data_IF_371763475912
#
_entry.id   IF_371763475912
#
_cell.length_a   1.000
_cell.length_b   1.000
_cell.length_c   1.000
_cell.angle_alpha   90.00
_cell.angle_beta   90.00
_cell.angle_gamma   90.00
#
_symmetry.space_group_name_H-M   'P 1'
#
loop_
_entity.id
_entity.type
_entity.pdbx_description
1 polymer ?
#
# COMPACT_ATOMS: atom_id res chain seq x y z
N UNK A 1 -68.31 -19.99 -0.04
CA UNK A 1 -68.94 -19.06 0.70
C UNK A 1 -67.70 -19.91 1.97
N UNK A 2 -66.88 -18.35 2.36
CA UNK A 2 -66.56 -18.21 3.81
C UNK A 2 -65.07 -17.58 4.02
N UNK A 3 -65.44 -16.46 4.34
CA UNK A 3 -64.43 -15.23 4.46
C UNK A 3 -63.26 -15.37 5.01
N UNK A 4 -62.21 -14.97 4.63
CA UNK A 4 -60.43 -14.51 4.65
C UNK A 4 -60.59 -13.58 5.65
N UNK A 5 -60.53 -13.20 6.93
CA UNK A 5 -60.47 -12.49 7.54
C UNK A 5 -58.67 -11.31 6.93
N UNK A 6 -58.50 -10.81 6.95
CA UNK A 6 -57.44 -9.55 6.54
C UNK A 6 -56.71 -9.07 7.93
N UNK A 7 -55.83 -9.52 8.01
CA UNK A 7 -55.01 -9.11 9.15
C UNK A 7 -53.93 -7.79 8.85
N UNK A 8 -54.33 -6.62 8.96
CA UNK A 8 -53.51 -5.74 8.33
C UNK A 8 -52.68 -5.58 10.30
N UNK A 9 -51.16 -5.41 9.86
CA UNK A 9 -50.29 -5.41 10.62
C UNK A 9 -49.75 -4.41 10.49
N UNK A 10 -49.86 -3.04 11.15
CA UNK A 10 -49.31 -2.10 11.37
C UNK A 10 -47.97 -1.83 11.71
N UNK A 11 -46.98 -1.76 10.55
CA UNK A 11 -45.82 -1.16 10.83
C UNK A 11 -45.81 0.07 11.50
N UNK A 12 -45.32 -0.03 12.54
CA UNK A 12 -44.61 1.05 13.36
C UNK A 12 -43.15 1.38 13.44
N UNK A 13 -42.27 2.15 13.18
CA UNK A 13 -41.26 2.57 13.42
C UNK A 13 -39.54 1.91 12.42
N UNK A 14 -40.20 2.54 10.84
CA UNK A 14 -39.02 2.51 10.54
C UNK A 14 -37.36 2.38 10.43
N UNK A 15 -37.48 0.46 10.80
CA UNK A 15 -36.12 -0.03 10.67
C UNK A 15 -36.17 -1.53 10.32
N UNK A 16 -36.34 -1.30 9.00
CA UNK A 16 -36.15 -2.47 8.26
C UNK A 16 -34.66 -3.55 8.99
N UNK A 17 -34.74 -4.94 8.80
CA UNK A 17 -34.28 -6.02 9.31
C UNK A 17 -32.45 -5.35 8.29
N UNK A 18 -31.83 -4.68 9.38
CA UNK A 18 -30.25 -4.82 9.26
C UNK A 18 -29.55 -5.67 8.33
N UNK A 19 -29.76 -5.97 7.33
CA UNK A 19 -28.96 -7.13 6.15
C UNK A 19 -27.54 -7.35 6.79
N UNK A 20 -27.54 -7.64 7.75
CA UNK A 20 -25.97 -8.39 7.87
C UNK A 20 -24.86 -8.79 7.06
N UNK A 21 -25.48 -8.84 6.06
CA UNK A 21 -24.75 -10.05 4.37
C UNK A 21 -24.15 -8.90 3.58
N UNK A 22 -24.44 -7.35 4.08
CA UNK A 22 -24.31 -6.72 2.50
C UNK A 22 -22.43 -6.06 2.91
N UNK A 23 -22.08 -6.42 4.30
CA UNK A 23 -20.87 -5.81 4.01
C UNK A 23 -20.06 -7.14 3.70
N UNK A 24 -20.56 -7.31 2.17
CA UNK A 24 -19.65 -7.63 0.89
C UNK A 24 -18.51 -6.68 0.73
N UNK A 25 -17.35 -6.93 1.63
CA UNK A 25 -16.16 -6.74 1.28
C UNK A 25 -15.79 -6.34 -0.43
N UNK A 26 -16.08 -5.88 -0.29
CA UNK A 26 -15.75 -5.27 -2.01
C UNK A 26 -13.79 -5.38 -1.73
N UNK A 27 -13.41 -6.33 -1.81
CA UNK A 27 -12.14 -6.97 -2.09
C UNK A 27 -12.18 -6.32 -3.40
N UNK A 28 -11.40 -5.04 -3.75
CA UNK A 28 -10.95 -4.36 -4.54
C UNK A 28 -9.61 -5.68 -4.93
N UNK A 29 -9.89 -5.92 -6.26
CA UNK A 29 -8.50 -6.89 -6.48
C UNK A 29 -7.33 -5.74 -7.20
N UNK A 30 -7.02 -4.67 -6.25
CA UNK A 30 -5.84 -3.93 -6.48
C UNK A 30 -4.48 -4.96 -6.67
N UNK A 31 -4.32 -5.29 -7.40
CA UNK A 31 -2.64 -5.33 -8.04
C UNK A 31 -2.19 -4.99 -6.44
N UNK A 32 -1.70 -5.44 -5.47
CA UNK A 32 -1.51 -4.20 -4.50
C UNK A 32 -0.01 -3.33 -4.47
N UNK A 33 0.86 -4.44 -5.39
CA UNK A 33 2.06 -3.87 -6.13
C UNK A 33 2.23 -4.52 -7.45
N UNK A 34 2.42 -3.56 -8.58
CA UNK A 34 3.12 -3.61 -9.45
C UNK A 34 4.51 -4.41 -9.37
N UNK A 35 4.74 -5.59 -8.84
CA UNK A 35 6.18 -5.90 -7.94
C UNK A 35 6.27 -7.39 -8.23
N UNK A 36 7.30 -7.61 -9.18
CA UNK A 36 8.20 -8.32 -9.49
C UNK A 36 9.90 -8.87 -8.23
N UNK A 37 9.37 -10.02 -7.85
CA UNK A 37 10.09 -10.60 -6.79
C UNK A 37 11.76 -10.98 -7.52
N UNK A 38 12.78 -10.89 -7.15
CA UNK A 38 13.91 -10.64 -7.92
C UNK A 38 14.58 -11.29 -6.80
N UNK A 39 15.55 -12.95 -7.78
CA UNK A 39 15.67 -13.87 -7.11
C UNK A 39 17.00 -13.27 -6.50
N UNK A 40 17.62 -13.83 -5.36
CA UNK A 40 18.59 -13.32 -4.67
C UNK A 40 18.66 -12.35 -3.95
N UNK A 41 17.95 -11.16 -3.63
CA UNK A 41 17.44 -10.46 -2.47
C UNK A 41 16.55 -10.73 -1.91
N UNK A 42 16.65 -9.94 -0.78
CA UNK A 42 15.80 -10.49 0.95
C UNK A 42 14.24 -10.06 -0.01
N UNK A 43 13.25 -10.65 0.46
CA UNK A 43 11.96 -10.80 -0.12
C UNK A 43 11.21 -9.80 0.78
N UNK A 44 11.42 -9.44 2.26
CA UNK A 44 11.44 -8.88 3.28
C UNK A 44 11.41 -7.36 2.50
N UNK A 45 12.64 -6.99 2.29
CA UNK A 45 13.60 -5.66 1.66
C UNK A 45 12.26 -5.26 0.65
N UNK A 46 12.60 -6.06 -0.24
CA UNK A 46 11.89 -5.74 -1.78
C UNK A 46 10.76 -5.17 -1.10
N UNK A 47 9.52 -6.21 -0.72
CA UNK A 47 8.37 -5.88 -0.52
C UNK A 47 7.89 -4.22 0.36
N UNK A 48 9.14 -4.21 1.67
CA UNK A 48 9.10 -2.74 2.64
C UNK A 48 9.23 -1.86 1.48
N UNK A 49 10.15 -1.46 0.38
CA UNK A 49 10.71 -1.20 -0.89
C UNK A 49 9.42 -0.65 -1.91
N UNK A 50 9.30 -1.42 -1.89
CA UNK A 50 7.64 -1.59 -2.76
C UNK A 50 6.55 -0.99 -2.50
N UNK A 51 6.14 -1.58 -1.00
CA UNK A 51 5.36 -0.59 -0.14
C UNK A 51 5.78 0.84 0.23
N UNK A 52 6.88 1.23 0.34
CA UNK A 52 7.12 2.73 0.16
C UNK A 52 7.04 3.75 -1.02
N UNK A 53 7.23 2.71 -1.67
CA UNK A 53 6.90 3.42 -3.70
C UNK A 53 5.41 3.63 -3.17
N UNK A 54 4.87 2.57 -3.76
CA UNK A 54 3.49 2.76 -3.64
C UNK A 54 3.08 4.12 -2.72
N UNK A 55 3.55 4.20 -1.56
CA UNK A 55 3.17 5.27 -0.69
C UNK A 55 3.50 6.92 -0.98
N UNK A 56 4.82 6.64 -1.87
CA UNK A 56 4.97 8.25 -2.30
C UNK A 56 4.32 8.40 -3.78
N UNK A 57 4.32 7.26 -4.40
CA UNK A 57 3.46 6.82 -5.79
C UNK A 57 2.24 8.03 -5.57
N UNK A 58 1.53 7.58 -4.35
CA UNK A 58 -0.36 7.67 -3.83
C UNK A 58 -1.00 7.19 -4.33
N UNK A 59 -0.37 5.83 -4.91
CA UNK A 59 -1.39 4.70 -4.86
C UNK A 59 -1.77 3.83 -3.88
N UNK A 60 -1.56 4.66 -2.92
CA UNK A 60 -2.54 5.05 -1.12
C UNK A 60 -1.97 6.20 -0.46
N UNK A 61 -3.38 6.41 -0.62
CA UNK A 61 -3.67 7.63 0.19
C UNK A 61 -3.90 7.12 1.97
N UNK A 62 -3.33 8.42 2.52
CA UNK A 62 -3.68 8.24 3.93
C UNK A 62 -4.77 8.49 4.74
N UNK A 63 -5.01 7.18 5.66
CA UNK A 63 -6.27 6.96 5.68
C UNK A 63 -7.00 5.71 5.17
N UNK A 64 -5.77 5.25 4.05
CA UNK A 64 -6.60 4.09 3.33
C UNK A 64 -6.45 2.69 3.90
N UNK A 65 -7.56 1.89 4.18
CA UNK A 65 -7.27 0.75 4.40
C UNK A 65 -5.91 -0.25 4.29
N UNK A 66 -5.13 -0.84 4.63
CA UNK A 66 -3.93 -1.76 4.05
C UNK A 66 -4.42 -2.91 4.62
N UNK A 67 -3.66 -3.50 3.66
CA UNK A 67 -4.34 -5.06 3.24
C UNK A 67 -3.92 -5.88 4.72
N UNK A 68 -4.31 -7.12 5.16
CA UNK A 68 -4.24 -7.88 6.41
C UNK A 68 -2.80 -8.45 6.30
N UNK A 69 -2.30 -9.38 7.43
CA UNK A 69 -1.20 -9.99 7.08
C UNK A 69 -1.28 -11.27 5.75
N UNK A 70 -2.47 -11.97 6.41
CA UNK A 70 -3.14 -13.05 5.48
C UNK A 70 -3.65 -12.54 3.43
N UNK A 71 -4.14 -11.10 3.58
CA UNK A 71 -3.98 -10.69 2.53
C UNK A 71 -2.66 -10.54 1.74
N UNK A 72 -2.06 -9.63 2.12
CA UNK A 72 -0.63 -9.56 1.79
C UNK A 72 0.41 -10.72 1.07
N UNK A 73 0.20 -11.70 2.35
CA UNK A 73 0.95 -13.28 1.90
C UNK A 73 0.33 -13.68 0.78
N UNK A 74 -1.01 -14.04 0.63
CA UNK A 74 -1.57 -14.57 -0.33
C UNK A 74 -1.33 -13.80 -2.04
N UNK A 75 -1.75 -12.56 -2.25
CA UNK A 75 -1.07 -11.92 -3.16
C UNK A 75 -0.20 -11.31 -3.54
N UNK A 76 1.19 -11.16 -2.74
CA UNK A 76 2.10 -11.54 -3.01
C UNK A 76 3.07 -12.85 -2.73
N UNK A 77 2.44 -13.87 -3.17
CA UNK A 77 2.42 -15.46 -2.58
C UNK A 77 3.62 -15.48 -1.62
N UNK A 78 4.26 -14.78 -0.82
CA UNK A 78 5.22 -15.09 -0.08
C UNK A 78 4.46 -15.90 1.60
N UNK A 79 5.64 -16.46 2.59
CA UNK A 79 5.03 -16.91 3.82
C UNK A 79 4.35 -15.43 4.66
N UNK A 80 3.49 -15.86 5.12
CA UNK A 80 2.76 -14.88 6.46
C UNK A 80 3.87 -14.58 6.94
N UNK A 81 4.96 -15.37 8.23
CA UNK A 81 5.66 -14.66 8.72
C UNK A 81 6.31 -13.63 8.17
N UNK A 82 6.75 -13.51 6.58
CA UNK A 82 7.27 -12.36 5.86
C UNK A 82 6.38 -11.29 5.77
N UNK A 83 5.31 -11.34 5.50
CA UNK A 83 4.12 -10.64 5.09
C UNK A 83 3.81 -9.84 6.98
N UNK A 84 3.84 -10.77 7.72
CA UNK A 84 3.72 -9.72 9.15
C UNK A 84 5.18 -9.20 9.77
N UNK A 85 6.20 -9.03 9.39
CA UNK A 85 7.37 -8.77 9.64
C UNK A 85 7.52 -7.40 9.01
N UNK A 86 7.16 -7.43 7.44
CA UNK A 86 6.89 -6.37 6.73
C UNK A 86 5.84 -4.91 7.26
N UNK A 87 4.92 -5.72 7.82
CA UNK A 87 3.57 -5.04 8.13
C UNK A 87 4.37 -3.99 9.60
N UNK A 88 4.56 -5.38 10.12
CA UNK A 88 5.08 -4.44 11.82
C UNK A 88 6.64 -3.54 11.38
N UNK A 89 7.43 -3.48 10.63
CA UNK A 89 8.19 -3.08 10.22
C UNK A 89 7.79 -1.87 9.42
N UNK A 90 6.29 -1.52 8.61
CA UNK A 90 6.17 0.12 8.18
C UNK A 90 5.52 0.42 9.50
N UNK A 91 4.61 -0.27 10.36
CA UNK A 91 3.70 0.73 11.58
C UNK A 91 5.28 1.30 12.47
N UNK A 92 6.15 0.51 12.66
CA UNK A 92 7.58 1.16 13.63
C UNK A 92 8.12 2.17 12.46
N UNK A 93 8.14 2.16 11.40
CA UNK A 93 8.50 3.08 10.87
C UNK A 93 7.51 4.74 10.51
N UNK A 94 6.52 4.45 10.68
CA UNK A 94 5.58 5.36 10.74
C UNK A 94 4.77 5.48 9.13
N UNK A 95 4.88 4.19 8.28
CA UNK A 95 4.18 4.49 7.25
C UNK A 95 2.71 4.11 7.31
N UNK A 96 2.49 3.02 8.33
CA UNK A 96 1.12 2.62 8.36
C UNK A 96 1.19 2.59 10.20
N UNK A 97 -0.23 2.77 10.70
CA UNK A 97 -0.60 2.63 11.86
C UNK A 97 -2.15 1.78 11.79
N UNK A 98 -2.33 2.00 13.14
CA UNK A 98 -3.33 0.62 13.74
C UNK A 98 -4.85 1.47 13.74
N UNK A 99 -5.77 1.56 13.66
CA UNK A 99 -6.62 2.40 13.66
C UNK A 99 -8.02 1.20 14.59
N UNK A 100 -8.47 1.39 15.66
CA UNK A 100 -9.30 0.83 16.31
C UNK A 100 -10.45 0.40 15.79
N UNK A 101 -11.12 -0.73 15.76
CA UNK A 101 -12.46 -1.05 14.63
C UNK A 101 -12.07 -1.15 13.04
N UNK A 102 -10.91 -0.58 12.37
CA UNK A 102 -10.48 -0.25 11.21
C UNK A 102 -9.72 -1.56 10.86
N UNK A 103 -8.85 -1.58 11.86
CA UNK A 103 -7.63 -1.92 11.50
C UNK A 103 -6.37 -1.43 10.98
N UNK A 104 -5.37 -1.87 10.20
CA UNK A 104 -4.30 -1.38 9.66
C UNK A 104 -4.53 -0.09 8.73
N UNK A 105 -4.22 1.05 8.67
CA UNK A 105 -4.34 2.06 7.51
C UNK A 105 -3.01 2.66 7.08
N UNK A 106 -3.23 3.42 5.67
CA UNK A 106 -1.73 4.14 5.77
C UNK A 106 -1.48 5.33 6.04
N UNK A 107 -0.67 5.58 6.90
CA UNK A 107 -0.14 6.97 7.93
C UNK A 107 0.12 7.58 6.71
N UNK A 108 -0.09 9.07 7.51
CA UNK A 108 0.38 10.17 6.60
C UNK A 108 2.21 10.11 6.57
N UNK A 109 3.37 10.13 5.37
CA UNK A 109 4.19 9.85 5.48
C UNK A 109 5.44 10.41 6.13
N UNK A 110 6.48 9.49 6.90
CA UNK A 110 6.75 10.52 7.91
C UNK A 110 7.34 11.87 7.99
N UNK A 111 7.76 12.53 8.91
CA UNK A 111 8.53 13.79 8.39
C UNK A 111 10.05 13.48 8.36
N UNK A 112 10.97 13.71 7.52
CA UNK A 112 12.31 13.53 7.28
C UNK A 112 12.97 14.27 8.50
N UNK A 113 13.70 13.04 9.23
CA UNK A 113 14.52 13.41 10.33
C UNK A 113 15.45 14.11 9.69
N UNK A 114 16.33 15.42 11.00
CA UNK A 114 17.30 15.64 10.95
C UNK A 114 18.37 15.41 10.16
N UNK A 115 19.02 14.76 9.51
CA UNK A 115 20.12 14.19 8.91
C UNK A 115 19.94 13.00 7.93
N UNK A 116 18.36 12.49 7.67
CA UNK A 116 18.06 11.68 6.66
C UNK A 116 18.50 12.53 5.33
N UNK A 117 17.96 13.71 5.13
CA UNK A 117 18.54 14.60 4.15
C UNK A 117 20.13 14.44 3.48
N UNK A 118 20.73 14.96 4.54
CA UNK A 118 22.38 14.34 4.62
C UNK A 118 22.86 13.29 4.42
N UNK A 119 22.09 12.21 4.45
CA UNK A 119 22.46 10.77 4.47
C UNK A 119 22.64 10.47 2.93
N UNK A 120 21.01 10.84 2.28
CA UNK A 120 20.85 10.64 1.01
C UNK A 120 21.59 11.16 0.28
N UNK A 121 21.90 12.60 0.42
CA UNK A 121 22.86 13.33 -0.70
C UNK A 121 24.13 13.37 -0.13
N UNK A 122 24.56 12.26 0.73
CA UNK A 122 26.02 12.32 0.43
C UNK A 122 26.35 10.61 0.79
N UNK A 123 25.79 10.05 1.00
CA UNK A 123 25.66 8.44 1.38
C UNK A 123 25.54 7.62 -0.18
N UNK A 124 24.10 7.80 -0.13
CA UNK A 124 22.97 6.97 -1.02
C UNK A 124 24.04 7.45 -2.61
N UNK A 125 24.20 9.00 -2.70
CA UNK A 125 24.14 9.53 -4.19
C UNK A 125 25.79 9.12 -4.05
N UNK A 126 26.58 8.95 -3.49
CA UNK A 126 28.16 8.42 -3.36
C UNK A 126 28.65 7.10 -3.69
N UNK A 127 27.30 6.05 -3.39
CA UNK A 127 27.48 4.99 -3.45
C UNK A 127 26.97 4.36 -5.59
N UNK A 128 25.81 5.42 -5.60
CA UNK A 128 24.84 5.13 -6.79
C UNK A 128 26.60 6.01 -7.88
N UNK A 129 27.38 6.75 -7.86
CA UNK A 129 28.06 7.35 -8.65
C UNK A 129 29.66 6.48 -8.61
N UNK A 130 29.69 5.78 -7.40
CA UNK A 130 30.81 4.78 -7.31
C UNK A 130 29.99 3.43 -8.28
N UNK A 131 28.99 2.97 -8.24
CA UNK A 131 28.79 1.75 -8.76
C UNK A 131 28.35 2.15 -10.31
N UNK A 132 27.69 3.49 -10.62
CA UNK A 132 27.62 3.85 -12.12
C UNK A 132 29.38 4.28 -12.85
N UNK A 133 30.17 4.61 -12.23
CA UNK A 133 31.65 4.36 -12.85
C UNK A 133 32.23 3.23 -13.14
N UNK A 134 31.71 2.28 -12.12
CA UNK A 134 32.60 1.03 -11.93
C UNK A 134 31.39 -0.25 -12.89
N UNK A 135 30.54 0.14 -13.41
CA UNK A 135 29.44 -0.35 -14.99
C UNK A 135 29.94 0.63 -16.19
N UNK A 136 30.48 1.47 -15.79
CA UNK A 136 31.23 2.51 -17.35
C UNK A 136 29.83 3.54 -17.61
N UNK A 137 28.97 3.88 -16.80
CA UNK A 137 27.41 4.82 -17.07
C UNK A 137 27.91 5.68 -17.19
N UNK A 138 28.23 7.33 -17.52
CA UNK A 138 28.65 8.12 -17.30
C UNK A 138 27.31 8.93 -16.76
N UNK A 139 27.43 10.46 -16.42
CA UNK A 139 27.12 11.21 -16.14
C UNK A 139 25.65 12.03 -16.21
N UNK A 140 25.95 12.17 -17.83
CA UNK A 140 24.42 12.47 -18.55
C UNK A 140 23.36 10.89 -17.95
N UNK A 141 23.90 10.14 -18.71
CA UNK A 141 23.07 8.80 -18.27
C UNK A 141 22.24 8.47 -17.29
N UNK A 142 23.06 8.93 -15.94
CA UNK A 142 22.78 8.94 -14.81
C UNK A 142 21.40 9.67 -14.07
N UNK A 143 21.44 11.16 -14.64
CA UNK A 143 21.07 12.60 -14.55
C UNK A 143 19.67 12.00 -15.21
N UNK A 144 19.88 11.93 -16.33
CA UNK A 144 18.23 11.49 -17.16
C UNK A 144 17.72 10.11 -16.86
N UNK A 145 18.25 9.02 -16.35
CA UNK A 145 17.59 7.88 -15.24
C UNK A 145 17.07 8.29 -13.76
N UNK A 146 17.64 9.58 -13.52
CA UNK A 146 17.11 9.96 -12.21
C UNK A 146 15.56 10.63 -12.27
N UNK A 147 16.10 11.57 -13.22
CA UNK A 147 14.86 12.59 -14.22
C UNK A 147 13.55 11.27 -14.75
N UNK A 148 13.83 10.46 -15.28
CA UNK A 148 12.76 9.60 -15.89
C UNK A 148 11.85 9.03 -14.15
N UNK A 149 12.90 8.74 -13.66
CA UNK A 149 12.38 7.80 -12.17
C UNK A 149 11.84 9.27 -11.33
N UNK A 150 12.14 10.36 -11.38
CA UNK A 150 11.61 11.45 -10.79
C UNK A 150 9.99 11.53 -11.10
N UNK A 151 9.78 11.53 -12.51
CA UNK A 151 8.80 11.96 -13.68
C UNK A 151 7.65 11.23 -12.55
N UNK A 152 7.91 9.64 -12.94
CA UNK A 152 7.03 8.28 -12.43
C UNK A 152 6.59 8.37 -11.20
N UNK A 153 7.18 8.81 -10.59
CA UNK A 153 6.90 8.35 -9.23
C UNK A 153 5.85 10.01 -8.80
N UNK A 154 6.08 11.41 -9.60
CA UNK A 154 5.04 12.54 -9.80
C UNK A 154 3.53 12.25 -9.61
N UNK A 155 3.99 11.17 -10.98
CA UNK A 155 2.75 11.12 -11.72
C UNK A 155 1.64 10.24 -10.83
N UNK A 156 0.67 10.73 -10.70
CA UNK A 156 -0.46 9.95 -9.48
C UNK A 156 -1.18 9.19 -10.80
N UNK A 157 -1.37 7.90 -9.56
CA UNK A 157 -1.44 6.46 -10.82
C UNK A 157 -3.32 6.85 -11.44
N UNK A 158 -3.65 7.12 -12.30
CA UNK A 158 -4.96 7.21 -12.37
C UNK A 158 -5.70 5.97 -12.64
N UNK A 159 -6.34 5.54 -11.32
CA UNK A 159 -7.29 4.28 -11.21
C UNK A 159 -8.32 4.60 -12.38
N UNK A 160 -7.77 3.82 -13.36
CA UNK A 160 -9.27 3.53 -13.99
C UNK A 160 -10.41 2.72 -13.57
N UNK A 161 -11.31 3.81 -13.21
CA UNK A 161 -12.29 3.45 -12.65
C UNK A 161 -13.06 2.78 -14.01
N UNK A 162 -12.80 1.22 -14.20
CA UNK A 162 -13.84 0.75 -15.30
C UNK A 162 -14.65 -0.44 -14.24
#
# INVERSE_FOLDING_TARGET
>A
MADVPSAKGQWLNGQGPVDFHSHTCHIMHVTLFRFNLRPGESIFDQVVYAAKKAFIGGEFQPGQPFPSVRALAAELKIHPNTAHKVIQYLIQERWLEVRQGIGTVVAKPPEARAGDRKKLLQQEVEQLVVEAKRVGVDLDEVLQAIENQWARLDKPVEVSRK
#
